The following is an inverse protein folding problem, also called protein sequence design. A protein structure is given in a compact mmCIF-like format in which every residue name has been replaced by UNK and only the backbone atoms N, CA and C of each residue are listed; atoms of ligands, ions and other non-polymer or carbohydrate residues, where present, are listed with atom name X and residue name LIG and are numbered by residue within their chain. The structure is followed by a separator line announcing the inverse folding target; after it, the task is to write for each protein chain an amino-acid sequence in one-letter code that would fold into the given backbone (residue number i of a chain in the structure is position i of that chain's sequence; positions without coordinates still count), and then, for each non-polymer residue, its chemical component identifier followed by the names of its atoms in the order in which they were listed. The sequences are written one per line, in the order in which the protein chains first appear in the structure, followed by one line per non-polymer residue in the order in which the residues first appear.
data_IF_976292187011
#
_entry.id   IF_976292187011
#
_cell.length_a   1.000
_cell.length_b   1.000
_cell.length_c   1.000
_cell.angle_alpha   90.00
_cell.angle_beta   90.00
_cell.angle_gamma   90.00
#
_symmetry.space_group_name_H-M   'P 1'
#
loop_
_entity.id
_entity.type
_entity.pdbx_description
1 polymer ?
#
# COMPACT_ATOMS: atom_id res chain seq x y z
N UNK A 1 0.50 3.86 -29.95
CA UNK A 1 1.32 4.19 -28.73
C UNK A 1 1.13 2.86 -27.35
N UNK A 2 1.89 2.55 -27.18
CA UNK A 2 1.51 1.61 -25.60
C UNK A 2 1.68 2.21 -24.24
N UNK A 3 0.27 2.39 -23.52
CA UNK A 3 0.28 3.25 -22.45
C UNK A 3 1.43 2.00 -21.24
N UNK A 4 1.83 3.10 -20.56
CA UNK A 4 2.53 2.48 -19.47
C UNK A 4 1.77 1.33 -18.56
N UNK A 5 0.45 1.33 -18.53
CA UNK A 5 0.10 0.10 -17.49
C UNK A 5 0.05 -1.11 -18.16
N UNK A 6 0.54 -1.19 -20.16
CA UNK A 6 0.94 -2.28 -20.21
C UNK A 6 2.14 -3.10 -20.17
N UNK A 7 2.89 -2.25 -19.28
CA UNK A 7 4.06 -2.66 -18.78
C UNK A 7 4.07 -3.28 -17.18
N UNK A 8 3.02 -2.99 -16.45
CA UNK A 8 2.90 -3.84 -15.25
C UNK A 8 2.70 -5.07 -15.22
N UNK A 9 3.60 -5.93 -14.59
CA UNK A 9 4.01 -7.29 -14.85
C UNK A 9 3.63 -7.65 -13.16
N UNK A 10 3.50 -7.20 -12.33
CA UNK A 10 2.82 -7.37 -10.71
C UNK A 10 1.20 -7.40 -10.70
N UNK A 11 0.50 -7.92 -10.95
CA UNK A 11 -0.54 -8.19 -10.55
C UNK A 11 -1.03 -8.22 -9.00
N UNK A 12 -0.63 -7.58 -8.30
CA UNK A 12 -0.73 -8.04 -6.84
C UNK A 12 -2.32 -8.98 -6.50
N UNK A 13 -1.82 -9.98 -6.26
CA UNK A 13 -3.38 -10.60 -5.68
C UNK A 13 -4.13 -9.80 -4.88
N UNK A 14 -5.66 -9.32 -5.15
CA UNK A 14 -6.21 -8.29 -4.29
C UNK A 14 -6.21 -8.46 -2.73
N UNK A 15 -5.75 -9.40 -2.70
CA UNK A 15 -5.38 -10.03 -0.81
C UNK A 15 -3.77 -9.71 -0.65
N UNK A 16 -3.20 -9.51 -1.00
CA UNK A 16 -1.69 -9.33 -0.75
C UNK A 16 -1.40 -8.27 0.23
N UNK A 17 -1.08 -8.58 1.44
CA UNK A 17 -1.37 -7.41 2.70
C UNK A 17 -0.07 -6.55 1.73
N UNK A 18 -1.09 -5.23 1.98
CA UNK A 18 -0.62 -3.73 1.99
C UNK A 18 0.21 -4.18 3.03
N UNK A 19 1.77 -3.59 1.95
CA UNK A 19 2.88 -4.07 2.92
C UNK A 19 2.78 -2.12 3.01
N UNK A 20 3.46 -1.95 4.39
CA UNK A 20 3.19 -0.55 4.97
C UNK A 20 4.37 -0.23 4.90
N UNK A 21 4.42 1.47 4.37
CA UNK A 21 5.12 2.35 4.68
C UNK A 21 4.94 3.21 3.92
N UNK A 22 5.79 4.72 4.50
CA UNK A 22 5.43 6.09 3.69
C UNK A 22 5.91 5.99 2.30
N UNK A 23 6.39 5.21 2.13
CA UNK A 23 7.09 5.27 0.35
C UNK A 23 6.27 4.60 -0.50
N UNK A 24 5.26 3.47 0.08
CA UNK A 24 4.30 2.39 -0.49
C UNK A 24 3.75 2.97 -1.28
N UNK A 25 3.51 3.08 -2.18
CA UNK A 25 2.64 3.37 -3.15
C UNK A 25 1.54 2.66 -4.21
N UNK A 26 0.10 2.48 -3.36
CA UNK A 26 -0.22 1.48 -3.60
C UNK A 26 -1.35 1.96 -4.38
N UNK A 27 -1.64 1.32 -5.68
CA UNK A 27 -2.64 1.54 -6.80
C UNK A 27 -3.80 2.43 -6.51
N UNK A 28 -3.97 3.40 -6.79
CA UNK A 28 -5.19 3.94 -6.31
C UNK A 28 -6.50 2.50 -7.24
N UNK A 29 -7.40 2.32 -6.59
CA UNK A 29 -8.35 1.68 -6.83
C UNK A 29 -10.04 2.03 -7.46
N UNK A 30 -9.95 2.19 -8.49
CA UNK A 30 -11.73 2.31 -9.14
C UNK A 30 -12.53 1.69 -9.57
N UNK A 31 -13.83 1.21 -9.19
CA UNK A 31 -14.73 0.32 -9.46
C UNK A 31 -14.74 -0.28 -8.32
N UNK A 32 -15.04 -2.37 -8.98
CA UNK A 32 -15.13 -3.12 -7.95
C UNK A 32 -14.09 -2.97 -7.26
N UNK A 33 -13.99 -3.23 -5.72
CA UNK A 33 -12.96 -3.31 -4.91
C UNK A 33 -12.53 -4.61 -5.02
N UNK A 34 -11.07 -4.82 -4.52
CA UNK A 34 -9.97 -6.30 -4.88
C UNK A 34 -10.74 -6.66 -3.67
N UNK A 35 -11.78 -7.20 -2.76
CA UNK A 35 -12.53 -8.06 -2.06
C UNK A 35 -13.31 -8.28 -3.06
N UNK A 36 -13.84 -7.89 -3.77
CA UNK A 36 -15.22 -8.51 -4.51
C UNK A 36 -14.94 -9.47 -5.55
N UNK A 37 -13.77 -8.56 -6.42
CA UNK A 37 -13.23 -9.09 -7.64
C UNK A 37 -12.38 -10.60 -7.14
N UNK A 38 -11.87 -10.65 -5.87
CA UNK A 38 -11.17 -11.71 -5.26
C UNK A 38 -12.28 -13.11 -5.05
N UNK A 39 -13.41 -12.64 -4.40
CA UNK A 39 -14.28 -13.34 -4.12
C UNK A 39 -15.61 -13.66 -4.96
N UNK A 40 -15.81 -13.01 -6.10
CA UNK A 40 -16.47 -13.16 -7.01
C UNK A 40 -17.93 -12.16 -6.49
N UNK A 41 -17.25 -11.12 -5.89
CA UNK A 41 -19.10 -10.68 -5.01
C UNK A 41 -19.52 -9.38 -6.22
N UNK A 42 -20.29 -9.84 -6.58
CA UNK A 42 -21.31 -9.14 -7.19
C UNK A 42 -22.10 -8.10 -6.42
N UNK A 43 -21.47 -6.48 -6.02
CA UNK A 43 -21.89 -6.04 -4.72
C UNK A 43 -23.05 -4.70 -5.96
N UNK A 44 -23.81 -4.66 -5.25
CA UNK A 44 -24.37 -3.04 -5.73
C UNK A 44 -23.59 -1.98 -6.44
N UNK A 45 -22.42 -1.94 -5.84
CA UNK A 45 -21.25 -1.25 -6.50
C UNK A 45 -20.52 -1.54 -7.31
N UNK A 46 -20.34 -3.03 -7.98
CA UNK A 46 -19.84 -3.24 -8.96
C UNK A 46 -20.60 -3.23 -10.38
N UNK A 47 -22.12 -3.60 -9.28
CA UNK A 47 -23.23 -3.77 -10.85
C UNK A 47 -23.75 -2.15 -11.04
N UNK A 48 -23.22 -0.70 -10.29
CA UNK A 48 -24.18 0.24 -10.80
C UNK A 48 -22.86 0.87 -11.40
N UNK A 49 -21.86 0.19 -11.24
CA UNK A 49 -20.50 1.01 -12.36
C UNK A 49 -20.83 0.57 -13.54
N UNK A 50 -20.58 1.36 -14.57
CA UNK A 50 -20.88 0.98 -15.83
C UNK A 50 -19.52 0.85 -15.71
N UNK A 51 -19.12 -0.42 -16.77
CA UNK A 51 -17.77 -1.28 -17.16
C UNK A 51 -17.16 0.08 -17.94
N UNK A 52 -15.92 0.44 -17.37
CA UNK A 52 -14.96 1.17 -17.99
C UNK A 52 -15.25 2.88 -17.67
N UNK A 53 -16.10 3.25 -17.09
CA UNK A 53 -16.29 4.74 -16.18
C UNK A 53 -15.36 4.60 -14.77
N UNK A 54 -14.72 5.91 -15.22
CA UNK A 54 -13.59 5.88 -13.65
C UNK A 54 -14.07 7.03 -12.99
N UNK A 55 -14.23 6.72 -11.68
CA UNK A 55 -14.99 7.77 -10.34
C UNK A 55 -14.03 8.20 -9.83
N UNK A 56 -13.77 9.64 -9.81
CA UNK A 56 -12.63 10.22 -8.97
C UNK A 56 -13.39 11.34 -8.32
N UNK A 57 -12.84 11.64 -6.90
CA UNK A 57 -13.03 13.00 -5.79
C UNK A 57 -12.77 13.95 -6.89
N UNK A 58 -13.56 15.14 -6.81
CA UNK A 58 -13.81 16.77 -6.97
C UNK A 58 -12.09 17.63 -6.47
N UNK A 59 -12.21 17.29 -5.51
CA UNK A 59 -11.26 17.30 -4.64
C UNK A 59 -9.87 17.39 -5.71
N UNK A 60 -9.65 16.09 -6.09
CA UNK A 60 -8.27 15.74 -7.17
C UNK A 60 -8.71 16.22 -8.27
N UNK A 61 -9.56 16.39 -9.00
CA UNK A 61 -9.81 17.56 -10.70
C UNK A 61 -9.04 18.56 -9.93
N UNK A 62 -9.39 19.30 -9.09
CA UNK A 62 -9.19 20.52 -8.28
C UNK A 62 -7.76 20.45 -8.34
N UNK A 63 -6.77 19.32 -7.72
CA UNK A 63 -5.69 19.27 -7.56
C UNK A 63 -5.03 19.38 -9.23
N UNK A 64 -5.47 18.40 -10.28
CA UNK A 64 -4.67 17.87 -11.41
C UNK A 64 -4.94 19.15 -12.26
N UNK A 65 -5.89 20.14 -11.85
CA UNK A 65 -6.06 21.41 -12.69
C UNK A 65 -4.88 22.18 -12.60
N UNK A 66 -4.59 22.15 -10.73
CA UNK A 66 -3.42 23.60 -10.79
C UNK A 66 -2.46 22.43 -10.74
N UNK A 67 -2.25 21.37 -10.68
CA UNK A 67 -0.77 20.90 -11.04
C UNK A 67 -0.34 20.70 -12.56
N UNK A 68 -1.14 20.30 -13.27
CA UNK A 68 -0.93 20.59 -14.56
C UNK A 68 -0.74 22.09 -15.13
N UNK A 69 -1.60 23.29 -14.62
CA UNK A 69 -1.08 24.78 -15.08
C UNK A 69 0.23 25.05 -14.91
N UNK A 70 1.22 24.44 -14.02
CA UNK A 70 2.40 24.57 -13.13
C UNK A 70 3.05 23.67 -14.39
N UNK A 71 2.82 22.49 -14.55
CA UNK A 71 3.74 21.98 -15.85
C UNK A 71 3.76 22.65 -16.92
N UNK A 72 2.67 22.90 -17.49
CA UNK A 72 2.29 23.58 -18.73
C UNK A 72 3.19 25.26 -18.92
N UNK A 73 2.99 25.58 -17.32
CA UNK A 73 3.60 26.87 -17.93
C UNK A 73 5.20 26.70 -17.94
N UNK A 74 5.74 25.86 -17.17
CA UNK A 74 7.12 25.10 -17.12
C UNK A 74 7.94 24.72 -18.71
N UNK A 75 7.09 24.26 -19.11
CA UNK A 75 6.80 23.63 -20.18
C UNK A 75 6.24 24.53 -21.77
N UNK A 76 6.25 25.65 -21.45
CA UNK A 76 5.36 26.76 -22.07
C UNK A 76 6.23 26.74 -23.49
N UNK A 77 7.35 26.82 -23.66
CA UNK A 77 8.17 26.86 -25.01
C UNK A 77 8.15 25.58 -25.67
N UNK A 78 7.71 24.71 -25.08
CA UNK A 78 7.38 22.98 -26.21
C UNK A 78 6.23 23.27 -26.49
N UNK A 79 5.73 22.60 -27.77
CA UNK A 79 4.28 22.43 -28.32
C UNK A 79 4.22 20.69 -27.97
N UNK A 80 3.65 20.76 -26.55
CA UNK A 80 3.04 19.41 -25.95
C UNK A 80 1.72 19.69 -26.37
N UNK A 81 1.35 17.84 -27.19
CA UNK A 81 0.18 18.01 -27.78
C UNK A 81 -0.34 16.86 -26.75
N UNK A 82 0.28 15.77 -25.80
CA UNK A 82 -0.64 14.97 -25.17
C UNK A 82 0.06 14.84 -23.75
N UNK A 83 0.11 14.57 -22.55
CA UNK A 83 0.60 14.12 -21.15
C UNK A 83 -0.32 12.72 -20.87
N UNK A 84 0.77 12.06 -20.25
CA UNK A 84 0.04 10.31 -19.53
C UNK A 84 0.31 10.37 -18.35
N UNK A 85 -1.02 10.33 -17.16
CA UNK A 85 -1.11 10.68 -16.13
C UNK A 85 -1.99 9.40 -15.34
N UNK A 86 -1.69 9.60 -14.24
CA UNK A 86 -2.86 8.87 -13.36
C UNK A 86 -2.85 9.68 -11.35
N UNK A 87 -4.15 9.20 -11.07
CA UNK A 87 -4.58 9.46 -10.25
C UNK A 87 -3.53 8.30 -8.92
N UNK A 88 -3.12 9.00 -7.49
CA UNK A 88 -2.15 8.07 -6.84
C UNK A 88 -2.61 8.70 -5.70
N UNK A 89 -2.34 8.04 -4.46
CA UNK A 89 -2.23 8.44 -2.67
C UNK A 89 -0.79 8.60 -2.82
N UNK A 90 -0.65 10.04 -2.38
CA UNK A 90 0.45 10.41 -1.39
C UNK A 90 0.71 9.94 -0.11
N UNK A 91 2.61 10.16 0.54
CA UNK A 91 3.01 9.40 1.26
C UNK A 91 1.78 9.71 2.96
N UNK A 92 0.98 10.58 2.61
CA UNK A 92 0.29 11.02 3.90
C UNK A 92 -1.37 10.71 3.62
N UNK A 93 -1.76 9.60 2.57
CA UNK A 93 -2.58 9.33 2.30
C UNK A 93 -3.70 10.12 1.41
N UNK A 94 -3.42 11.30 1.16
CA UNK A 94 -4.08 12.56 0.49
C UNK A 94 -3.73 12.01 -1.28
N UNK A 95 -4.72 12.23 -2.05
CA UNK A 95 -5.19 12.25 -3.07
C UNK A 95 -4.01 12.85 -3.69
N UNK A 96 -3.09 12.40 -5.15
CA UNK A 96 -2.19 13.33 -6.29
C UNK A 96 -2.58 12.77 -7.17
N UNK A 97 -1.75 13.56 -7.71
CA UNK A 97 -1.34 12.87 -9.61
C UNK A 97 0.26 12.37 -9.81
N UNK A 98 0.10 10.99 -10.30
CA UNK A 98 1.65 10.87 -11.15
C UNK A 98 1.65 11.76 -12.56
N UNK A 99 2.55 12.55 -13.24
CA UNK A 99 2.52 12.81 -14.43
C UNK A 99 3.67 12.33 -14.66
N UNK A 100 3.39 11.63 -15.64
CA UNK A 100 4.78 10.50 -16.12
C UNK A 100 5.37 11.12 -17.30
N UNK A 101 4.94 11.23 -18.67
CA UNK A 101 5.44 11.52 -20.12
C UNK A 101 4.81 12.25 -20.68
N UNK A 102 5.56 13.42 -21.27
CA UNK A 102 4.56 14.40 -22.49
C UNK A 102 4.89 14.06 -23.98
N UNK A 103 3.99 13.73 -24.89
CA UNK A 103 4.13 13.65 -26.31
C UNK A 103 4.30 15.46 -26.89
N UNK A 104 5.66 15.43 -27.59
CA UNK A 104 5.89 16.31 -27.65
C UNK A 104 6.02 16.55 -29.37
N UNK A 105 5.88 17.57 -30.17
CA UNK A 105 5.13 17.79 -31.78
C UNK A 105 4.79 16.56 -32.38
N UNK A 106 3.95 16.20 -31.98
CA UNK A 106 3.53 14.83 -32.44
C UNK A 106 4.36 13.42 -33.05
N UNK A 107 5.57 13.60 -32.13
CA UNK A 107 6.86 12.81 -32.50
C UNK A 107 7.54 11.72 -31.82
N UNK A 108 7.59 12.41 -30.36
CA UNK A 108 7.77 11.46 -29.12
C UNK A 108 7.24 11.63 -27.86
N UNK A 109 7.58 10.79 -27.21
CA UNK A 109 7.63 10.66 -26.01
C UNK A 109 8.68 11.69 -25.07
N UNK A 110 8.34 12.14 -23.99
CA UNK A 110 10.04 12.95 -23.18
C UNK A 110 9.07 12.45 -21.66
N UNK A 111 10.14 12.15 -20.76
CA UNK A 111 9.89 12.33 -19.42
C UNK A 111 10.41 12.93 -18.91
N UNK A 112 8.92 13.51 -18.14
CA UNK A 112 9.14 14.58 -17.10
C UNK A 112 9.83 14.21 -16.34
N UNK A 113 10.69 15.82 -16.21
CA UNK A 113 11.97 16.01 -15.31
C UNK A 113 11.35 16.57 -13.90
N UNK A 114 11.62 16.14 -12.36
CA UNK A 114 11.49 16.74 -11.25
C UNK A 114 12.10 17.75 -11.07
N UNK A 115 13.47 17.57 -11.77
CA UNK A 115 14.27 18.74 -10.92
C UNK A 115 13.75 20.09 -11.73
N UNK A 116 13.06 20.26 -12.67
CA UNK A 116 12.81 21.27 -13.57
C UNK A 116 11.70 21.89 -13.35
N UNK A 117 10.43 21.54 -12.58
CA UNK A 117 8.94 21.80 -12.08
C UNK A 117 9.32 22.24 -10.69
N UNK A 118 9.09 23.66 -10.23
CA UNK A 118 8.54 24.27 -8.95
C UNK A 118 6.96 23.96 -8.84
N UNK A 119 6.78 23.01 -8.07
CA UNK A 119 5.58 23.82 -7.18
C UNK A 119 5.37 24.64 -6.36
N UNK A 120 4.46 25.60 -5.92
CA UNK A 120 4.60 26.28 -4.50
C UNK A 120 4.38 25.48 -3.55
N UNK A 121 5.44 25.49 -2.61
CA UNK A 121 5.42 25.07 -1.48
C UNK A 121 4.92 25.70 -0.15
N UNK A 122 4.00 24.70 0.36
CA UNK A 122 2.88 24.64 1.18
C UNK A 122 3.70 25.27 2.56
N UNK A 123 4.98 25.82 3.03
CA UNK A 123 5.36 25.46 3.91
C UNK A 123 4.99 25.45 5.42
N UNK A 124 4.53 27.24 5.16
CA UNK A 124 4.07 27.54 6.27
C UNK A 124 3.12 27.70 7.07
N UNK A 125 2.00 26.81 6.37
CA UNK A 125 0.71 26.72 7.12
C UNK A 125 0.31 25.30 8.13
N UNK A 126 -0.49 25.65 9.21
CA UNK A 126 -0.82 24.15 9.78
C UNK A 126 -1.72 23.77 8.57
N UNK A 127 -1.62 22.60 8.32
CA UNK A 127 -1.70 22.11 6.90
C UNK A 127 -3.46 21.59 6.91
N UNK A 128 -4.06 22.19 5.59
CA UNK A 128 -5.51 21.76 4.91
C UNK A 128 -5.02 20.37 4.01
N UNK A 129 -6.19 19.76 3.86
CA UNK A 129 -6.18 18.22 2.59
C UNK A 129 -5.52 19.12 1.15
N UNK A 130 -6.06 20.29 1.19
CA UNK A 130 -5.56 21.24 -0.18
C UNK A 130 -4.09 21.18 -0.54
N UNK A 131 -3.50 21.20 0.43
CA UNK A 131 -2.10 22.50 0.49
C UNK A 131 -1.35 21.04 0.32
N UNK A 132 -1.50 19.74 0.35
CA UNK A 132 -0.18 18.84 0.29
C UNK A 132 -0.62 17.51 -1.00
N UNK A 133 -0.95 18.20 -1.94
CA UNK A 133 -1.04 17.23 -3.13
C UNK A 133 0.14 17.76 -4.01
N UNK A 134 1.50 17.42 -3.37
CA UNK A 134 2.35 17.58 -4.90
C UNK A 134 1.96 16.35 -5.66
N UNK A 135 2.64 16.45 -7.00
CA UNK A 135 2.26 15.33 -7.64
C UNK A 135 3.68 14.56 -7.77
N UNK A 136 3.42 13.26 -8.30
CA UNK A 136 4.68 12.28 -8.58
C UNK A 136 5.14 12.68 -9.74
N UNK A 137 6.83 12.90 -10.11
CA UNK A 137 7.08 12.84 -11.31
C UNK A 137 8.06 11.70 -11.20
N UNK A 138 8.24 11.20 -12.36
CA UNK A 138 9.76 10.35 -12.98
C UNK A 138 10.93 10.63 -12.08
N UNK A 139 11.37 9.80 -11.62
CA UNK A 139 12.76 9.92 -10.81
C UNK A 139 13.67 9.03 -12.08
N UNK A 140 15.03 9.72 -12.72
CA UNK A 140 15.42 8.72 -13.35
C UNK A 140 16.78 8.77 -13.03
N UNK A 141 17.05 6.93 -12.66
CA UNK A 141 18.46 6.21 -11.68
C UNK A 141 19.14 5.58 -12.86
N UNK A 142 20.35 5.72 -13.04
CA UNK A 142 21.20 5.16 -14.25
C UNK A 142 21.71 4.40 -13.29
N UNK A 143 21.71 2.94 -13.79
CA UNK A 143 22.06 1.72 -13.39
C UNK A 143 23.44 1.43 -12.93
N UNK A 144 24.12 2.42 -14.18
CA UNK A 144 26.02 2.36 -14.35
C UNK A 144 26.42 3.22 -13.21
N UNK A 145 25.30 4.40 -12.70
CA UNK A 145 26.11 4.90 -11.37
C UNK A 145 26.02 4.47 -9.79
N UNK A 146 26.95 4.11 -9.47
CA UNK A 146 27.42 3.90 -8.32
C UNK A 146 26.28 3.90 -7.37
N UNK A 147 25.78 4.87 -6.99
CA UNK A 147 24.82 5.84 -6.25
C UNK A 147 23.59 5.04 -6.19
N UNK A 148 23.05 5.81 -7.34
CA UNK A 148 21.21 5.39 -8.20
C UNK A 148 21.62 3.76 -7.78
N UNK A 149 22.96 2.85 -8.83
CA UNK A 149 22.54 1.24 -8.39
C UNK A 149 22.57 1.07 -6.61
N UNK A 150 23.35 1.33 -6.16
CA UNK A 150 23.03 1.64 -4.64
C UNK A 150 21.15 1.23 -4.22
N UNK A 151 20.95 2.52 -4.61
CA UNK A 151 19.44 3.04 -4.51
C UNK A 151 18.65 1.89 -4.89
N UNK A 152 19.13 1.35 -5.85
CA UNK A 152 17.74 0.73 -6.88
C UNK A 152 18.26 -0.83 -6.13
N UNK A 153 19.55 -2.01 -5.86
CA UNK A 153 19.82 -2.78 -5.53
C UNK A 153 19.79 -3.56 -3.96
N UNK A 154 20.43 -2.27 -3.33
CA UNK A 154 21.16 -2.39 -2.23
C UNK A 154 19.82 -3.42 -1.39
N UNK A 155 20.34 -4.07 -0.30
CA UNK A 155 19.75 -4.40 0.93
C UNK A 155 19.31 -3.37 1.60
N UNK A 156 18.35 -3.46 2.31
CA UNK A 156 17.91 -2.69 2.95
C UNK A 156 18.29 -2.76 4.56
N UNK A 157 19.11 -3.78 4.58
CA UNK A 157 19.83 -3.65 5.60
C UNK A 157 21.11 -2.58 5.84
N UNK A 158 21.96 -2.35 4.65
CA UNK A 158 22.36 -1.58 4.24
C UNK A 158 22.23 -0.16 3.82
N UNK A 159 20.94 0.28 3.47
CA UNK A 159 20.63 1.81 3.64
C UNK A 159 20.57 2.51 4.81
N UNK A 160 20.97 3.59 4.58
CA UNK A 160 21.13 4.53 5.81
C UNK A 160 20.08 5.14 6.65
N UNK A 161 19.40 4.70 6.43
CA UNK A 161 17.83 4.82 6.75
C UNK A 161 16.97 3.74 7.56
N UNK A 162 16.17 3.36 8.41
CA UNK A 162 15.50 2.58 8.63
C UNK A 162 14.33 2.40 7.57
N UNK A 163 13.58 3.67 7.01
CA UNK A 163 12.59 3.81 6.22
C UNK A 163 12.97 4.13 4.58
N UNK A 164 14.07 3.74 4.27
CA UNK A 164 14.78 3.28 2.77
C UNK A 164 14.22 2.49 2.31
N UNK A 165 13.57 2.14 1.49
CA UNK A 165 13.67 0.71 0.41
C UNK A 165 14.60 0.51 -0.89
N UNK A 166 14.93 -0.36 -1.30
CA UNK A 166 15.53 -0.61 -2.38
C UNK A 166 14.39 -0.49 -3.60
N UNK A 167 14.41 0.75 -4.64
CA UNK A 167 13.69 1.02 -5.36
C UNK A 167 13.62 0.19 -6.72
N UNK A 168 14.01 -1.15 -6.60
CA UNK A 168 13.60 -1.87 -7.88
C UNK A 168 12.51 -2.02 -8.54
N UNK A 169 11.11 -2.57 -7.39
CA UNK A 169 10.52 -2.98 -7.65
C UNK A 169 9.22 -1.45 -7.92
N UNK A 170 9.78 -0.50 -7.98
CA UNK A 170 9.18 0.71 -8.59
C UNK A 170 9.58 1.01 -9.68
N UNK A 171 10.31 0.47 -10.07
CA UNK A 171 11.18 1.40 -11.79
C UNK A 171 10.15 0.54 -12.83
N UNK A 172 9.75 1.35 -13.95
CA UNK A 172 10.13 1.58 -14.76
C UNK A 172 11.04 1.21 -16.31
N UNK A 173 11.55 -0.12 -16.93
CA UNK A 173 12.86 -0.27 -16.91
C UNK A 173 12.84 0.08 -18.89
N UNK A 174 13.98 1.11 -18.58
CA UNK A 174 14.21 1.58 -19.91
C UNK A 174 15.86 1.41 -20.47
N UNK A 175 15.89 1.77 -22.42
CA UNK A 175 17.31 1.10 -22.57
C UNK A 175 17.88 2.78 -22.24
N UNK A 176 19.35 2.55 -22.06
CA UNK A 176 20.27 3.62 -22.15
C UNK A 176 20.59 4.60 -23.19
N UNK A 177 19.89 4.62 -24.65
CA UNK A 177 20.27 5.42 -25.67
C UNK A 177 19.85 6.86 -25.12
N UNK A 178 20.84 7.67 -24.54
CA UNK A 178 20.89 8.83 -24.15
C UNK A 178 21.09 9.62 -25.54
N UNK A 179 20.51 9.93 -25.90
CA UNK A 179 20.57 11.53 -27.14
C UNK A 179 20.86 12.82 -26.07
N UNK A 180 22.35 13.02 -26.44
CA UNK A 180 22.96 14.01 -25.87
C UNK A 180 22.43 15.45 -25.86
N UNK A 181 21.51 15.52 -27.17
CA UNK A 181 20.56 16.95 -27.53
C UNK A 181 20.21 17.68 -26.61
N UNK A 182 19.77 17.37 -25.52
CA UNK A 182 18.29 18.50 -25.12
C UNK A 182 18.31 17.97 -23.70
N UNK A 183 19.43 17.87 -22.67
CA UNK A 183 18.96 17.43 -21.21
C UNK A 183 18.26 16.66 -20.81
N UNK A 184 16.90 16.02 -22.22
CA UNK A 184 15.74 15.75 -22.16
C UNK A 184 15.61 14.30 -22.83
N UNK A 185 15.14 13.17 -21.66
CA UNK A 185 15.62 11.59 -21.97
C UNK A 185 14.13 11.62 -22.41
N UNK A 186 14.32 11.53 -24.14
CA UNK A 186 13.06 11.06 -24.75
C UNK A 186 13.15 9.81 -24.28
N UNK A 187 12.07 9.74 -24.30
CA UNK A 187 11.06 7.78 -23.83
C UNK A 187 11.79 6.65 -24.53
N UNK A 188 13.30 5.96 -24.11
CA UNK A 188 13.31 5.06 -24.78
C UNK A 188 12.70 3.38 -24.87
N UNK A 189 12.86 2.71 -25.51
CA UNK A 189 12.34 1.24 -25.17
C UNK A 189 12.42 1.33 -24.02
N UNK A 190 11.29 1.14 -23.80
CA UNK A 190 10.23 0.03 -22.44
C UNK A 190 10.22 -1.27 -22.53
N UNK A 191 10.87 -2.03 -21.67
CA UNK A 191 10.73 -3.17 -22.18
C UNK A 191 10.89 -4.09 -21.19
N UNK A 192 10.22 -3.89 -20.06
CA UNK A 192 9.63 -3.93 -18.43
C UNK A 192 9.12 -2.67 -17.64
N UNK A 193 8.19 -3.30 -16.66
CA UNK A 193 7.42 -2.32 -15.40
C UNK A 193 7.61 -3.06 -14.07
N UNK A 194 8.00 -2.38 -13.27
CA UNK A 194 7.26 -2.56 -11.58
C UNK A 194 7.34 -4.46 -11.52
N UNK A 195 9.06 -4.88 -11.39
CA UNK A 195 9.53 -6.13 -11.12
C UNK A 195 8.72 -6.70 -10.41
N UNK A 196 8.79 -8.16 -10.04
CA UNK A 196 8.60 -8.49 -8.81
C UNK A 196 9.85 -8.49 -7.87
N UNK A 197 10.48 -8.01 -6.49
CA UNK A 197 11.22 -7.63 -6.21
C UNK A 197 12.43 -8.90 -5.41
N UNK A 198 11.67 -9.89 -5.84
CA UNK A 198 11.96 -11.90 -5.86
C UNK A 198 13.19 -11.83 -6.96
N UNK A 199 13.27 -10.81 -8.26
CA UNK A 199 13.73 -10.77 -9.12
C UNK A 199 15.08 -9.92 -9.62
N UNK A 200 15.13 -9.19 -8.07
CA UNK A 200 16.39 -8.15 -7.91
C UNK A 200 17.63 -8.75 -8.20
N UNK A 201 17.81 -9.33 -7.93
CA UNK A 201 19.39 -10.49 -8.11
C UNK A 201 20.17 -10.68 -8.96
N UNK A 202 18.64 -11.58 -9.97
CA UNK A 202 18.96 -11.90 -11.28
C UNK A 202 18.89 -11.01 -12.02
N UNK A 203 17.96 -9.57 -11.99
CA UNK A 203 18.21 -8.78 -12.60
C UNK A 203 18.95 -7.54 -13.26
N UNK A 204 19.81 -7.58 -11.13
CA UNK A 204 20.77 -6.80 -11.27
C UNK A 204 22.45 -6.85 -12.59
N UNK A 205 22.30 -8.07 -12.70
CA UNK A 205 23.52 -8.32 -14.06
C UNK A 205 22.94 -7.65 -15.55
N UNK A 206 21.79 -8.25 -15.53
CA UNK A 206 20.68 -7.80 -16.85
C UNK A 206 20.77 -5.96 -17.05
N UNK A 207 20.64 -5.58 -15.59
CA UNK A 207 20.07 -4.15 -16.50
C UNK A 207 21.34 -3.30 -15.78
N UNK A 208 22.32 -3.32 -15.66
CA UNK A 208 23.63 -2.42 -15.38
C UNK A 208 23.72 -1.62 -16.09
N UNK A 209 23.30 -1.39 -17.35
CA UNK A 209 23.40 -1.01 -18.34
C UNK A 209 22.26 0.31 -18.63
N UNK A 210 21.02 -0.10 -17.97
CA UNK A 210 19.49 0.64 -18.11
C UNK A 210 19.64 1.70 -17.50
N UNK A 211 17.94 2.31 -17.60
CA UNK A 211 18.07 3.37 -16.64
C UNK A 211 16.10 3.39 -15.90
N UNK A 212 16.62 3.11 -14.78
CA UNK A 212 15.29 3.17 -13.54
C UNK A 212 14.45 4.04 -13.67
N UNK A 213 13.27 3.78 -14.43
CA UNK A 213 12.39 5.52 -14.51
C UNK A 213 11.46 4.84 -12.96
N UNK A 214 11.71 5.37 -11.85
CA UNK A 214 11.03 5.65 -10.88
C UNK A 214 9.48 6.06 -10.79
N UNK A 215 8.81 5.52 -10.56
CA UNK A 215 7.45 6.10 -10.30
C UNK A 215 6.04 4.94 -9.84
N UNK A 216 5.38 5.42 -9.50
CA UNK A 216 4.06 4.91 -8.54
C UNK A 216 3.63 4.09 -9.75
N UNK A 217 2.89 2.46 -9.19
CA UNK A 217 2.30 1.61 -10.55
C UNK A 217 1.18 2.99 -10.72
N UNK A 218 0.45 2.42 -12.10
CA UNK A 218 -1.12 2.74 -12.94
C UNK A 218 -1.75 2.54 -11.68
N UNK A 219 -2.70 3.24 -11.37
CA UNK A 219 -4.14 3.23 -10.65
C UNK A 219 -4.96 1.97 -11.72
N UNK A 220 -5.50 1.44 -10.67
CA UNK A 220 -6.31 0.24 -11.41
C UNK A 220 -7.87 0.00 -11.74
N UNK A 221 -8.67 0.18 -12.64
CA UNK A 221 -9.80 -0.17 -13.06
C UNK A 221 -10.72 -1.54 -13.00
N UNK A 222 -10.98 -1.79 -12.00
CA UNK A 222 -11.69 -3.66 -11.92
C UNK A 222 -10.75 -4.67 -12.18
N UNK A 223 -9.45 -4.21 -11.24
CA UNK A 223 -8.51 -4.76 -10.96
C UNK A 223 -7.06 -4.98 -12.50
N UNK A 224 -7.67 -4.30 -13.46
CA UNK A 224 -6.50 -3.95 -14.37
C UNK A 224 -6.42 -2.50 -14.84
N UNK A 225 -4.76 -2.52 -14.14
CA UNK A 225 -3.81 -1.14 -14.22
C UNK A 225 -4.66 -0.01 -15.70
N UNK A 226 -4.02 0.76 -15.60
CA UNK A 226 -5.01 1.92 -16.04
C UNK A 226 -4.23 3.17 -16.48
N UNK A 227 -3.59 3.96 -16.96
CA UNK A 227 -3.54 5.05 -17.48
C UNK A 227 -4.29 6.35 -18.44
N UNK A 228 -4.06 7.43 -18.17
CA UNK A 228 -4.76 8.44 -18.89
C UNK A 228 -4.10 9.24 -19.59
N UNK A 229 -4.46 10.18 -20.74
CA UNK A 229 -3.93 10.24 -21.63
C UNK A 229 -5.14 12.03 -21.65
N UNK A 230 -4.12 12.82 -21.29
CA UNK A 230 -4.78 14.87 -21.70
C UNK A 230 -4.06 15.28 -23.22
N UNK A 231 -5.07 15.32 -23.83
CA UNK A 231 -4.20 16.27 -24.99
C UNK A 231 -4.87 17.82 -24.48
N UNK A 232 -3.10 18.40 -24.59
CA UNK A 232 -3.47 20.10 -24.79
C UNK A 232 -3.42 20.06 -26.31
N UNK A 233 -4.23 21.36 -26.12
CA UNK A 233 -4.78 22.63 -27.36
C UNK A 233 -3.22 23.42 -27.42
N UNK A 234 -3.52 24.02 -28.68
CA UNK A 234 -2.23 25.17 -29.05
C UNK A 234 -1.96 26.56 -27.96
N UNK A 235 -3.67 26.53 -27.31
CA UNK A 235 -3.34 27.75 -26.34
C UNK A 235 -2.93 26.86 -24.73
N UNK A 236 -2.57 26.17 -24.37
CA UNK A 236 -2.08 25.07 -23.60
C UNK A 236 -3.50 24.84 -22.71
N UNK A 237 -4.78 24.86 -23.48
CA UNK A 237 -5.35 24.68 -22.38
C UNK A 237 -6.05 23.06 -22.66
N UNK A 238 -6.83 22.82 -21.79
CA UNK A 238 -6.92 21.10 -21.63
C UNK A 238 -7.99 20.88 -20.86
N UNK A 239 -9.10 19.06 -21.39
CA UNK A 239 -9.80 18.48 -21.00
C UNK A 239 -9.59 16.98 -20.67
N UNK A 240 -10.06 17.32 -19.33
CA UNK A 240 -10.51 15.86 -18.94
C UNK A 240 -10.83 14.82 -19.85
N UNK A 241 -10.59 13.53 -19.68
CA UNK A 241 -11.27 12.49 -20.27
C UNK A 241 -12.47 12.05 -20.18
N UNK A 242 -13.75 12.36 -20.99
CA UNK A 242 -15.14 12.04 -20.61
C UNK A 242 -15.49 10.93 -20.10
N UNK A 243 -15.04 10.00 -19.57
CA UNK A 243 -14.92 8.79 -18.85
C UNK A 243 -14.91 8.95 -17.11
N UNK A 244 -14.50 9.97 -17.14
CA UNK A 244 -14.11 10.11 -15.76
C UNK A 244 -15.61 11.01 -15.18
N UNK A 245 -15.70 10.28 -14.34
CA UNK A 245 -16.90 10.68 -12.93
C UNK A 245 -16.60 11.59 -11.95
N UNK A 246 -16.89 12.89 -11.94
CA UNK A 246 -16.24 13.42 -10.76
C UNK A 246 -17.23 13.70 -9.84
N UNK A 247 -17.12 13.31 -8.72
CA UNK A 247 -17.99 12.89 -7.36
C UNK A 247 -17.20 14.49 -6.36
N UNK A 248 -18.57 14.49 -5.91
CA UNK A 248 -18.69 15.59 -4.30
C UNK A 248 -18.33 14.37 -3.41
N UNK A 249 -17.00 14.39 -2.95
CA UNK A 249 -17.14 13.71 -1.36
C UNK A 249 -17.86 14.10 -0.48
N UNK A 250 -18.60 13.68 -0.14
CA UNK A 250 -19.82 14.27 0.93
C UNK A 250 -19.06 14.68 2.15
N UNK A 251 -18.55 15.92 2.20
CA UNK A 251 -18.48 16.15 4.20
C UNK A 251 -19.24 15.22 4.79
N UNK A 252 -18.62 14.17 5.61
CA UNK A 252 -19.25 13.51 6.62
C UNK A 252 -20.55 14.52 7.40
N UNK A 253 -21.51 14.41 7.12
CA UNK A 253 -22.71 15.20 7.48
C UNK A 253 -22.30 14.52 9.35
N UNK A 254 -22.77 15.42 9.76
CA UNK A 254 -22.68 15.38 11.40
C UNK A 254 -24.16 14.28 11.64
N UNK A 255 -25.14 14.62 11.01
CA UNK A 255 -26.02 13.34 10.48
C UNK A 255 -26.10 12.07 10.46
N UNK A 256 -24.72 11.47 9.52
CA UNK A 256 -24.54 10.51 8.67
C UNK A 256 -23.92 9.16 9.83
N UNK A 257 -22.86 9.96 10.53
CA UNK A 257 -22.72 9.41 11.62
C UNK A 257 -23.68 9.03 12.80
N UNK A 258 -24.35 9.91 12.67
CA UNK A 258 -25.52 9.22 13.60
C UNK A 258 -26.41 8.18 13.24
N UNK A 259 -26.76 8.14 11.44
CA UNK A 259 -27.48 7.11 11.13
C UNK A 259 -27.06 6.03 10.96
N UNK A 260 -25.59 5.76 11.40
CA UNK A 260 -25.34 4.11 11.74
C UNK A 260 -26.46 3.49 12.83
N UNK A 261 -27.05 3.27 12.49
CA UNK A 261 -27.97 3.21 14.07
C UNK A 261 -27.15 2.34 15.15
N UNK A 262 -27.38 3.11 16.40
CA UNK A 262 -26.44 2.04 17.09
C UNK A 262 -26.99 0.70 17.21
N UNK A 263 -26.25 -0.41 16.90
CA UNK A 263 -26.27 -1.85 17.34
C UNK A 263 -26.90 -1.73 18.51
N UNK A 264 -28.15 -2.62 18.34
CA UNK A 264 -29.25 -1.44 19.49
C UNK A 264 -28.73 -2.58 20.97
N UNK A 265 -28.95 -1.66 21.97
CA UNK A 265 -28.61 -1.72 23.14
C UNK A 265 -28.31 -3.13 23.64
N UNK A 266 -29.55 -3.95 22.87
CA UNK A 266 -29.33 -5.44 23.60
C UNK A 266 -28.29 -6.01 22.64
N UNK A 267 -27.47 -6.15 21.60
CA UNK A 267 -26.20 -6.38 21.08
C UNK A 267 -25.26 -5.95 21.63
N UNK A 268 -25.04 -5.21 22.01
CA UNK A 268 -24.17 -4.07 22.97
C UNK A 268 -23.95 -4.94 24.44
N UNK A 269 -25.04 -4.78 24.92
CA UNK A 269 -25.38 -5.57 26.22
C UNK A 269 -24.67 -6.85 26.25
N UNK A 270 -24.84 -7.58 24.64
CA UNK A 270 -24.43 -9.37 24.80
C UNK A 270 -23.04 -9.41 24.34
N UNK A 271 -22.31 -8.33 24.09
CA UNK A 271 -20.86 -8.20 23.60
C UNK A 271 -20.13 -7.32 24.60
N UNK A 272 -20.29 -7.72 26.14
CA UNK A 272 -19.41 -7.53 27.31
C UNK A 272 -18.14 -8.52 26.68
N UNK A 273 -16.91 -7.14 27.08
CA UNK A 273 -15.46 -8.45 27.59
C UNK A 273 -16.00 -8.68 29.19
N UNK A 274 -15.19 -10.50 29.31
CA UNK A 274 -14.69 -10.76 30.75
C UNK A 274 -14.67 -9.93 31.37
N UNK A 275 -14.78 -10.03 33.23
CA UNK A 275 -14.21 -9.01 33.93
C UNK A 275 -13.25 -9.12 33.83
N UNK A 276 -12.09 -10.53 33.42
CA UNK A 276 -10.60 -10.47 33.14
C UNK A 276 -9.94 -9.91 32.05
N UNK A 277 -10.91 -9.35 31.26
CA UNK A 277 -10.35 -9.01 29.83
C UNK A 277 -8.75 -8.03 30.39
N UNK A 278 -8.56 -6.80 30.88
CA UNK A 278 -8.08 -6.09 31.17
C UNK A 278 -6.41 -6.86 31.52
N UNK A 279 -6.78 -7.46 32.53
CA UNK A 279 -5.22 -8.77 32.97
C UNK A 279 -5.16 -9.37 32.35
N UNK A 280 -5.43 -10.10 31.19
CA UNK A 280 -5.46 -11.12 30.41
C UNK A 280 -4.88 -10.31 29.14
N UNK A 281 -5.38 -8.66 28.74
CA UNK A 281 -4.68 -7.98 28.10
C UNK A 281 -3.35 -7.45 28.16
N UNK A 282 -3.24 -6.80 29.86
CA UNK A 282 -1.77 -6.81 30.02
C UNK A 282 -1.05 -8.18 30.20
N UNK A 283 -1.26 -9.39 30.86
CA UNK A 283 -0.14 -10.96 30.67
C UNK A 283 0.20 -10.44 29.60
N UNK A 284 -0.99 -10.93 28.67
CA UNK A 284 -0.49 -11.27 26.50
C UNK A 284 0.47 -9.85 26.24
N UNK A 285 -0.07 -8.59 26.87
CA UNK A 285 1.22 -7.72 26.53
C UNK A 285 2.74 -8.11 26.38
N UNK A 286 2.82 -8.10 28.18
CA UNK A 286 4.19 -8.71 28.84
C UNK A 286 4.51 -9.95 27.66
N UNK A 287 3.44 -10.76 27.66
CA UNK A 287 4.24 -12.42 26.58
C UNK A 287 4.94 -11.99 25.91
N UNK A 288 3.91 -11.42 24.52
CA UNK A 288 3.63 -11.33 23.04
C UNK A 288 5.26 -10.24 22.89
N UNK A 289 5.14 -8.78 23.65
CA UNK A 289 6.02 -8.32 23.68
C UNK A 289 7.59 -9.06 23.44
N UNK A 290 7.28 -10.06 24.41
CA UNK A 290 8.84 -11.02 24.98
C UNK A 290 9.55 -10.08 26.19
N UNK A 291 8.64 -9.28 27.31
CA UNK A 291 9.20 -8.99 28.76
C UNK A 291 8.56 -10.48 29.66
N UNK A 292 8.03 -10.98 29.13
CA UNK A 292 7.63 -12.53 29.81
C UNK A 292 7.58 -13.52 28.73
N UNK A 293 7.91 -14.53 29.08
CA UNK A 293 8.10 -15.83 28.28
C UNK A 293 6.70 -16.27 27.81
N UNK A 294 6.31 -17.05 26.27
CA UNK A 294 5.75 -17.42 25.82
C UNK A 294 5.46 -19.15 26.85
N UNK A 295 4.23 -19.36 27.37
CA UNK A 295 4.62 -20.29 28.13
C UNK A 295 3.44 -21.18 27.21
N UNK A 296 4.12 -22.25 27.06
CA UNK A 296 3.40 -23.70 26.41
C UNK A 296 2.92 -24.43 27.18
N UNK A 297 1.47 -25.33 27.03
CA UNK A 297 1.20 -26.61 27.87
C UNK A 297 2.07 -27.40 28.46
N UNK A 298 3.07 -27.81 27.30
CA UNK A 298 4.14 -28.79 27.70
C UNK A 298 5.59 -28.51 28.72
N UNK A 299 5.39 -27.25 29.97
CA UNK A 299 6.25 -26.58 30.08
C UNK A 299 7.21 -26.02 29.56
N UNK A 300 7.36 -25.55 27.79
CA UNK A 300 8.44 -24.94 27.26
C UNK A 300 8.06 -23.00 27.75
N UNK A 301 9.27 -22.64 27.70
CA UNK A 301 8.97 -21.50 28.24
C UNK A 301 10.24 -20.79 27.26
N UNK A 302 9.50 -19.74 26.40
CA UNK A 302 10.40 -18.80 25.31
C UNK A 302 9.83 -17.22 25.33
N UNK A 303 11.47 -16.84 25.40
CA UNK A 303 11.47 -15.36 25.56
C UNK A 303 11.56 -14.81 23.89
N UNK A 304 10.40 -13.76 23.61
CA UNK A 304 10.73 -13.44 22.37
C UNK A 304 11.55 -12.02 22.84
N UNK A 305 12.97 -12.56 22.34
CA UNK A 305 14.11 -11.37 22.11
C UNK A 305 14.45 -11.35 20.70
N UNK A 306 13.80 -11.46 19.34
CA UNK A 306 14.09 -11.29 18.02
C UNK A 306 12.66 -11.51 17.21
N UNK A 307 12.05 -10.47 17.20
CA UNK A 307 10.77 -10.20 16.82
C UNK A 307 11.00 -9.24 14.92
N UNK A 308 12.03 -8.93 14.16
CA UNK A 308 12.29 -8.04 13.53
C UNK A 308 11.78 -9.69 12.05
N UNK A 309 11.30 -9.05 11.06
CA UNK A 309 10.69 -10.01 10.42
C UNK A 309 11.96 -10.28 9.40
N UNK A 310 12.93 -9.82 9.53
CA UNK A 310 13.89 -9.32 8.62
C UNK A 310 15.24 -10.28 8.84
N UNK A 311 15.45 -10.49 10.76
CA UNK A 311 16.35 -11.31 11.38
C UNK A 311 16.02 -12.87 10.49
N UNK A 312 17.33 -13.02 10.91
CA UNK A 312 17.24 -14.60 10.02
C UNK A 312 17.10 -15.96 11.08
N UNK A 313 16.87 -15.57 12.27
CA UNK A 313 16.69 -16.20 13.50
C UNK A 313 15.78 -15.88 14.15
N UNK A 314 14.72 -15.08 13.38
CA UNK A 314 13.72 -14.42 14.41
C UNK A 314 12.93 -15.61 15.00
N UNK A 315 11.97 -14.89 15.77
CA UNK A 315 10.71 -15.61 16.37
C UNK A 315 10.08 -15.23 16.40
N UNK A 316 9.25 -15.35 15.28
CA UNK A 316 7.93 -15.31 14.62
C UNK A 316 7.25 -16.48 14.51
N UNK A 317 7.72 -17.58 14.02
CA UNK A 317 7.21 -18.67 14.50
C UNK A 317 6.63 -19.56 15.29
N UNK A 318 7.42 -19.11 16.45
CA UNK A 318 7.49 -19.18 17.90
C UNK A 318 6.37 -18.59 18.31
N UNK A 319 6.06 -17.27 17.67
CA UNK A 319 4.67 -16.44 18.28
C UNK A 319 3.38 -17.13 17.56
N UNK A 320 3.54 -17.72 16.40
CA UNK A 320 2.35 -18.43 15.42
C UNK A 320 2.13 -19.49 15.69
N UNK A 321 2.88 -20.45 16.37
CA UNK A 321 2.44 -21.46 16.83
C UNK A 321 1.67 -21.50 18.32
N UNK A 322 2.40 -20.55 19.18
CA UNK A 322 1.80 -20.33 20.61
C UNK A 322 0.12 -19.69 20.27
N UNK A 323 0.30 -18.31 19.60
CA UNK A 323 -1.26 -18.20 18.77
C UNK A 323 -2.05 -19.23 18.54
N UNK A 324 -1.69 -20.17 17.40
CA UNK A 324 -2.60 -21.69 16.63
C UNK A 324 -2.92 -22.18 18.21
N UNK A 325 -2.17 -22.79 19.20
CA UNK A 325 -2.71 -22.66 20.12
C UNK A 325 -3.57 -22.08 21.60
N UNK A 326 -3.56 -20.89 21.37
CA UNK A 326 -4.52 -20.26 21.57
C UNK A 326 -5.86 -19.99 21.08
N UNK A 327 -5.84 -20.11 19.75
CA UNK A 327 -6.90 -20.25 19.12
C UNK A 327 -7.81 -21.97 19.21
N UNK A 328 -6.93 -22.76 19.23
CA UNK A 328 -7.38 -23.91 19.14
C UNK A 328 -7.86 -24.34 20.72
N UNK A 329 -7.68 -23.58 21.65
CA UNK A 329 -8.42 -23.96 22.58
C UNK A 329 -9.53 -22.61 22.62
N UNK A 330 -9.82 -22.18 22.18
CA UNK A 330 -11.12 -21.76 21.82
C UNK A 330 -11.70 -22.25 20.36
N UNK A 331 -11.73 -23.59 20.06
CA UNK A 331 -12.04 -23.99 19.17
C UNK A 331 -12.19 -23.44 17.49
N UNK A 332 -11.00 -22.22 17.47
CA UNK A 332 -11.07 -21.44 16.04
C UNK A 332 -10.26 -22.44 15.37
N UNK A 333 -10.96 -22.79 14.17
CA UNK A 333 -9.85 -23.35 13.02
C UNK A 333 -8.81 -22.36 12.90
N UNK A 334 -7.54 -22.79 12.53
CA UNK A 334 -6.20 -22.10 12.06
C UNK A 334 -5.62 -22.37 10.74
N UNK A 335 -5.07 -22.24 9.86
CA UNK A 335 -4.34 -21.97 8.71
C UNK A 335 -3.48 -21.00 8.96
N UNK A 336 -2.15 -22.06 8.59
CA UNK A 336 -0.52 -21.24 8.62
C UNK A 336 -0.08 -21.22 7.16
N UNK A 337 0.08 -20.23 6.32
CA UNK A 337 0.28 -19.89 5.41
C UNK A 337 1.85 -19.78 5.36
N UNK A 338 2.51 -20.68 4.80
CA UNK A 338 4.14 -20.74 4.95
C UNK A 338 4.54 -19.92 3.83
N UNK A 339 5.51 -19.43 3.75
CA UNK A 339 5.91 -18.17 2.45
C UNK A 339 7.48 -18.58 2.81
N UNK A 340 8.52 -17.99 2.12
CA UNK A 340 9.51 -17.41 2.15
C UNK A 340 9.73 -15.94 1.43
N UNK A 341 10.76 -15.62 2.77
CA UNK A 341 11.03 -13.90 2.11
C UNK A 341 12.45 -13.94 2.88
N UNK A 342 13.50 -13.20 1.60
CA UNK A 342 15.11 -13.11 1.86
C UNK A 342 15.85 -14.58 2.41
N UNK A 343 15.16 -15.71 2.10
CA UNK A 343 15.40 -17.37 2.36
C UNK A 343 15.04 -17.32 3.47
N UNK A 344 14.40 -16.64 4.74
CA UNK A 344 13.76 -16.75 5.70
C UNK A 344 12.24 -17.33 5.87
N UNK A 345 12.36 -18.45 6.28
CA UNK A 345 10.68 -18.85 6.29
C UNK A 345 10.08 -18.17 6.93
N UNK A 346 8.97 -17.67 6.77
CA UNK A 346 8.27 -17.14 7.62
C UNK A 346 6.43 -17.47 7.08
N UNK A 347 5.26 -17.02 8.27
CA UNK A 347 3.82 -18.02 7.69
C UNK A 347 3.19 -16.24 7.89
N UNK A 348 1.98 -16.69 7.28
CA UNK A 348 0.68 -15.91 7.86
C UNK A 348 -0.16 -16.79 8.32
N UNK A 349 -0.51 -16.19 9.50
CA UNK A 349 -2.10 -16.87 10.33
C UNK A 349 -3.23 -16.48 10.34
N UNK A 350 -3.86 -17.30 9.74
CA UNK A 350 -5.20 -16.92 9.27
C UNK A 350 -6.32 -17.71 10.15
N UNK A 351 -7.14 -16.63 11.27
CA UNK A 351 -8.28 -17.16 12.33
C UNK A 351 -9.83 -17.43 11.63
N UNK A 352 -9.95 -18.50 11.29
CA UNK A 352 -11.33 -18.84 10.52
C UNK A 352 -12.52 -18.08 11.91
N UNK A 353 -12.99 -17.47 12.16
CA UNK A 353 -14.49 -17.19 12.92
C UNK A 353 -15.51 -17.16 11.87
N UNK A 354 -15.88 -18.20 12.52
CA UNK A 354 -17.69 -18.58 11.74
C UNK A 354 -18.67 -17.07 11.24
N UNK A 355 -19.14 -16.65 11.10
CA UNK A 355 -20.17 -15.91 11.03
C UNK A 355 -21.72 -16.76 11.28
N UNK A 356 -22.84 -16.23 11.74
CA UNK A 356 -23.90 -17.02 12.17
C UNK A 356 -24.73 -16.73 10.44
N UNK A 357 -25.04 -17.92 9.67
CA UNK A 357 -25.75 -17.65 8.46
C UNK A 357 -24.89 -17.81 7.02
N UNK A 358 -25.47 -17.56 6.39
CA UNK A 358 -24.44 -17.65 4.25
C UNK A 358 -24.05 -16.43 4.12
N UNK A 359 -22.75 -16.68 3.65
CA UNK A 359 -21.97 -15.48 2.72
C UNK A 359 -23.56 -14.34 2.35
N UNK A 360 -24.12 -15.00 1.42
CA UNK A 360 -25.44 -13.82 1.32
C UNK A 360 -26.34 -12.96 2.44
N UNK A 361 -25.71 -13.38 3.46
CA UNK A 361 -26.31 -12.61 4.49
C UNK A 361 -25.68 -11.64 5.15
N UNK A 362 -24.64 -11.81 5.27
CA UNK A 362 -23.09 -11.18 5.61
C UNK A 362 -21.92 -11.08 4.72
N UNK A 363 -21.16 -10.28 4.47
CA UNK A 363 -20.57 -9.35 4.05
C UNK A 363 -19.00 -10.12 4.63
N UNK A 364 -17.80 -11.01 3.93
CA UNK A 364 -17.06 -11.25 4.96
C UNK A 364 -16.24 -10.14 5.37
N UNK A 365 -15.73 -10.08 6.84
CA UNK A 365 -14.58 -9.24 7.45
C UNK A 365 -13.73 -9.86 8.01
N UNK A 366 -12.65 -9.30 7.18
CA UNK A 366 -11.24 -9.41 7.45
C UNK A 366 -10.61 -8.27 8.21
N UNK A 367 -10.13 -8.98 9.50
CA UNK A 367 -9.55 -8.41 10.52
C UNK A 367 -7.94 -8.45 9.94
N UNK A 368 -6.60 -7.44 10.42
CA UNK A 368 -5.60 -8.05 9.73
C UNK A 368 -4.48 -7.11 10.62
N UNK A 369 -3.50 -7.91 11.01
CA UNK A 369 -2.89 -6.92 12.04
C UNK A 369 -1.02 -8.05 11.59
N UNK A 370 -0.49 -7.88 12.04
CA UNK A 370 1.27 -7.71 11.61
C UNK A 370 1.79 -8.08 13.05
N UNK A 371 2.81 -9.21 13.30
CA UNK A 371 3.71 -9.60 14.72
C UNK A 371 4.62 -9.48 14.82
N UNK A 372 5.49 -8.87 13.65
CA UNK A 372 6.93 -8.76 13.87
C UNK A 372 7.20 -6.99 14.10
N UNK A 373 8.22 -6.63 14.46
CA UNK A 373 8.76 -5.39 15.03
C UNK A 373 8.92 -4.83 14.27
N UNK A 374 9.52 -3.61 14.04
CA UNK A 374 10.64 -2.59 13.26
C UNK A 374 12.04 -2.31 13.86
N UNK A 375 12.86 -2.46 13.15
CA UNK A 375 13.89 -1.50 14.11
C UNK A 375 13.71 -0.80 14.92
N UNK A 376 14.48 -0.30 16.60
CA UNK A 376 14.23 0.44 17.32
C UNK A 376 15.16 1.40 16.77
N UNK A 377 14.49 2.87 16.77
CA UNK A 377 14.94 3.91 15.55
C UNK A 377 16.02 4.71 16.62
N UNK A 378 16.09 4.62 17.90
CA UNK A 378 16.99 5.40 18.73
C UNK A 378 18.57 4.81 18.63
N UNK A 379 18.41 3.39 19.16
CA UNK A 379 19.56 2.59 18.62
C UNK A 379 19.94 2.99 17.46
N UNK A 380 18.91 2.62 16.01
CA UNK A 380 19.60 3.26 14.53
C UNK A 380 20.47 4.19 14.71
N UNK A 381 19.97 5.04 14.84
CA UNK A 381 20.38 7.07 15.53
C UNK A 381 21.76 6.78 16.24
N UNK A 382 21.87 6.13 17.26
CA UNK A 382 22.82 6.13 18.26
C UNK A 382 24.17 5.65 17.52
N UNK A 383 23.82 4.55 16.96
CA UNK A 383 24.91 2.98 16.89
C UNK A 383 24.75 3.03 15.02
N UNK A 384 24.29 3.02 14.61
CA UNK A 384 23.86 2.61 13.24
C UNK A 384 23.56 1.14 13.34
N UNK A 385 23.10 0.51 14.42
CA UNK A 385 22.63 -0.70 14.43
C UNK A 385 21.54 -0.91 14.19
N UNK A 386 21.35 -1.86 13.62
CA UNK A 386 19.66 -2.68 13.44
C UNK A 386 19.23 -3.87 14.45
N UNK A 387 18.51 -3.20 15.51
CA UNK A 387 18.29 -4.15 16.75
C UNK A 387 16.67 -4.34 17.15
N UNK A 388 15.74 -5.04 17.16
CA UNK A 388 15.18 -5.35 17.76
C UNK A 388 15.04 -5.22 19.22
N UNK A 389 14.47 -4.40 20.05
CA UNK A 389 13.83 -4.61 21.28
C UNK A 389 12.49 -4.44 21.48
N UNK A 390 12.74 -5.73 22.86
CA UNK A 390 11.43 -6.27 23.46
C UNK A 390 10.97 -5.07 23.95
N UNK A 391 8.88 -4.74 23.56
CA UNK A 391 8.09 -3.90 24.37
C UNK A 391 8.64 -2.81 22.96
N UNK A 392 9.07 -2.44 21.80
CA UNK A 392 8.89 -1.69 21.00
C UNK A 392 8.01 -2.33 19.88
N UNK A 393 6.55 -2.51 20.31
CA UNK A 393 5.51 -3.27 19.29
C UNK A 393 4.92 -2.74 19.33
N UNK A 394 4.28 -1.54 17.80
CA UNK A 394 3.33 -1.55 17.21
C UNK A 394 3.58 -2.84 15.92
N UNK A 395 2.47 -3.51 16.00
CA UNK A 395 1.04 -3.53 16.57
C UNK A 395 0.54 -4.81 17.68
N UNK A 396 1.67 -5.17 18.74
CA UNK A 396 0.95 -6.26 19.61
C UNK A 396 -0.19 -6.11 20.25
N UNK A 397 -0.93 -4.95 20.42
CA UNK A 397 -2.05 -4.34 21.25
C UNK A 397 -2.87 -4.95 20.65
N UNK A 398 -3.34 -4.91 19.03
CA UNK A 398 -4.10 -5.21 17.93
C UNK A 398 -4.08 -6.66 17.95
N UNK A 399 -2.98 -7.18 17.96
CA UNK A 399 -3.53 -9.24 17.92
C UNK A 399 -3.87 -9.47 19.18
N UNK A 400 -3.92 -8.89 20.54
CA UNK A 400 -4.90 -9.09 21.87
C UNK A 400 -5.67 -9.34 21.66
N UNK A 401 -6.38 -7.39 21.01
CA UNK A 401 -7.92 -7.04 20.81
C UNK A 401 -8.15 -8.02 19.50
N UNK A 402 -7.81 -9.12 18.68
CA UNK A 402 -7.90 -9.85 18.16
C UNK A 402 -8.47 -10.89 18.66
N UNK A 403 -7.49 -11.85 19.40
CA UNK A 403 -7.51 -12.84 20.09
C UNK A 403 -8.94 -12.51 20.52
N UNK A 404 -9.00 -11.90 21.99
CA UNK A 404 -9.73 -11.78 22.83
C UNK A 404 -11.48 -11.61 21.98
N UNK A 405 -11.07 -10.68 20.91
CA UNK A 405 -12.40 -10.23 20.05
C UNK A 405 -13.09 -11.56 19.83
N UNK A 406 -12.10 -12.65 18.96
CA UNK A 406 -12.65 -14.00 18.47
C UNK A 406 -13.19 -15.00 19.78
N UNK A 407 -12.59 -14.52 20.83
CA UNK A 407 -13.29 -15.84 22.17
C UNK A 407 -14.58 -14.89 22.41
N UNK A 408 -15.22 -13.97 22.13
CA UNK A 408 -16.65 -13.18 22.03
C UNK A 408 -17.62 -13.31 21.24
N UNK A 409 -16.71 -13.06 20.06
CA UNK A 409 -17.96 -13.73 18.51
C UNK A 409 -17.94 -14.57 18.45
N UNK A 410 -17.04 -16.31 18.98
CA UNK A 410 -17.46 -17.20 18.96
C UNK A 410 -18.82 -17.69 19.77
N UNK A 411 -19.05 -16.63 20.87
CA UNK A 411 -20.16 -16.93 21.63
C UNK A 411 -21.49 -16.10 21.32
N UNK A 412 -21.38 -15.61 20.48
CA UNK A 412 -22.33 -14.80 20.14
C UNK A 412 -23.08 -15.10 18.78
N UNK A 413 -22.31 -16.19 18.18
CA UNK A 413 -23.02 -17.31 17.21
C UNK A 413 -23.81 -18.05 17.05
N UNK A 414 -24.42 -18.41 18.59
CA UNK A 414 -25.51 -19.12 18.76
C UNK A 414 -27.29 -18.34 18.27
N UNK A 415 -26.89 -17.23 17.96
CA UNK A 415 -28.31 -16.16 17.91
C UNK A 415 -28.44 -15.51 16.60
N UNK A 416 -27.80 -16.05 15.39
CA UNK A 416 -27.27 -15.07 14.20
C UNK A 416 -27.70 -15.71 12.97
N UNK A 417 -29.03 -15.92 13.20
CA UNK A 417 -29.79 -16.22 11.91
C UNK A 417 -31.40 -16.56 12.41
N UNK A 418 -31.91 -15.77 13.06
CA UNK A 418 -33.18 -15.53 13.34
C UNK A 418 -34.09 -14.54 13.71
N UNK A 419 -33.66 -12.83 12.84
CA UNK A 419 -34.20 -11.70 12.58
C UNK A 419 -33.85 -11.24 10.83
N UNK A 420 -34.09 -11.75 9.95
CA UNK A 420 -34.79 -11.64 8.32
C UNK A 420 -36.39 -11.89 8.15
#
# INVERSE_FOLDING_TARGET
MVPLSSYVTIQTHYLQPFISGDDQHIPLYTGCKPINLEFNITDMHCDLMTPNRIYLPQSLKSAGESQLKSILNDYKSMNITMIELWPTLGAFGFYTWVYARIFYNDTHWIWLNSSSIKFPSSVDSPLTESEYSEPYLPKLLITSNPDHHFEIFADILLLPSLYMKPVFGDCLWTSANYTNSLNRMQTTAIFSGWLPVEKMNEMEQILHHNICVLLPQPFQINGKPYTLFINITHDNSFQWPSDISWYTVPSPSSNDILKAKPVSDAWYNDLQWPKTFANQWRSNMYRFSGIQPLEYENTTQIYLTRKSSIQIDNQLMNLIDYLIEQYNKLNIRTEKQIFHWRNITQANLIAYIPAGGSYKCHEPVIFMDHIDTAFEGDTFANTGTRQSTPGADDNISGLIALLQSASILKKTQENACRAI
#
